data_IF_392776110945
#
_entry.id   IF_392776110945
#
_cell.length_a   1.000
_cell.length_b   1.000
_cell.length_c   1.000
_cell.angle_alpha   90.00
_cell.angle_beta   90.00
_cell.angle_gamma   90.00
#
_symmetry.space_group_name_H-M   'P 1'
#
loop_
_entity.id
_entity.type
_entity.pdbx_description
1 polymer ?
#
# COMPACT_ATOMS: atom_id res chain seq x y z
N UNK A 1 37.05 -23.34 -11.96
CA UNK A 1 36.28 -21.85 -12.55
C UNK A 1 35.15 -22.23 -12.85
N UNK A 2 33.86 -22.40 -12.10
CA UNK A 2 32.93 -22.35 -12.70
C UNK A 2 31.88 -20.79 -12.86
N UNK A 3 31.85 -20.85 -13.93
CA UNK A 3 30.74 -19.93 -13.93
C UNK A 3 29.56 -19.71 -13.80
N UNK A 4 28.98 -18.82 -12.92
CA UNK A 4 27.70 -18.49 -12.81
C UNK A 4 27.40 -18.60 -13.69
N UNK A 5 25.97 -19.15 -14.14
CA UNK A 5 25.29 -18.57 -15.32
C UNK A 5 23.91 -17.65 -14.53
N UNK A 6 24.27 -16.15 -14.61
CA UNK A 6 23.38 -15.03 -14.62
C UNK A 6 22.02 -15.40 -15.28
N UNK A 7 20.98 -15.73 -14.48
CA UNK A 7 19.75 -16.31 -15.04
C UNK A 7 18.93 -14.75 -15.12
N UNK A 8 18.03 -14.64 -16.70
CA UNK A 8 17.70 -13.21 -16.47
C UNK A 8 16.36 -13.54 -14.98
N UNK A 9 16.19 -12.20 -14.68
CA UNK A 9 15.22 -11.45 -13.89
C UNK A 9 14.41 -11.74 -14.71
N UNK A 10 13.78 -12.55 -14.59
CA UNK A 10 12.25 -12.63 -15.42
C UNK A 10 11.59 -11.21 -15.28
N UNK A 11 11.29 -10.19 -15.98
CA UNK A 11 10.69 -9.04 -16.03
C UNK A 11 9.51 -9.50 -15.27
N UNK A 12 8.86 -9.57 -14.68
CA UNK A 12 7.28 -9.83 -14.18
C UNK A 12 6.84 -8.87 -14.90
N UNK A 13 5.53 -9.52 -16.34
CA UNK A 13 4.94 -8.33 -17.13
C UNK A 13 4.46 -7.39 -16.26
N UNK A 14 4.89 -5.87 -16.74
CA UNK A 14 4.23 -4.94 -16.39
C UNK A 14 2.94 -4.99 -17.31
N UNK A 15 1.63 -5.47 -17.31
CA UNK A 15 0.63 -5.30 -17.60
C UNK A 15 0.30 -3.94 -17.40
N UNK A 16 -0.01 -3.15 -18.17
CA UNK A 16 -0.85 -1.77 -18.20
C UNK A 16 -1.66 -2.32 -17.58
N UNK A 17 -2.03 -1.67 -15.88
CA UNK A 17 -3.51 -2.02 -15.20
C UNK A 17 -4.20 -1.04 -16.46
N UNK A 18 -4.87 -1.50 -17.25
CA UNK A 18 -5.66 -1.20 -17.88
C UNK A 18 -6.91 -0.29 -16.56
N UNK A 19 -6.79 0.84 -16.78
CA UNK A 19 -7.91 1.52 -15.48
C UNK A 19 -9.09 1.25 -16.23
N UNK A 20 -9.38 0.48 -16.37
CA UNK A 20 -11.44 0.43 -16.87
C UNK A 20 -11.49 1.55 -16.61
N UNK A 21 -13.15 2.07 -17.35
CA UNK A 21 -13.72 3.11 -17.14
C UNK A 21 -14.26 3.22 -15.83
N UNK A 22 -13.55 3.85 -14.71
CA UNK A 22 -14.18 3.90 -13.39
C UNK A 22 -15.74 4.14 -13.32
N UNK A 23 -16.57 2.96 -12.89
CA UNK A 23 -18.58 3.36 -13.12
C UNK A 23 -18.45 4.04 -12.03
N UNK A 24 -19.55 5.31 -11.71
CA UNK A 24 -19.92 5.88 -10.67
C UNK A 24 -21.01 5.65 -10.06
N UNK A 25 -21.18 4.49 -10.69
CA UNK A 25 -22.93 4.01 -10.47
C UNK A 25 -22.73 2.38 -9.26
N UNK A 26 -22.10 1.58 -10.38
CA UNK A 26 -21.98 0.43 -9.41
C UNK A 26 -20.61 0.03 -8.99
N UNK A 27 -19.66 -0.45 -7.97
CA UNK A 27 -18.45 -1.47 -8.11
C UNK A 27 -18.70 -2.62 -8.93
N UNK A 28 -17.91 -2.32 -9.76
CA UNK A 28 -17.58 -3.37 -10.77
C UNK A 28 -16.28 -4.57 -10.63
N UNK A 29 -16.56 -5.65 -10.29
CA UNK A 29 -15.95 -6.59 -10.03
C UNK A 29 -15.59 -6.92 -8.75
N UNK A 30 -16.70 -6.41 -7.79
CA UNK A 30 -16.35 -6.83 -6.16
C UNK A 30 -17.55 -8.75 -5.94
N UNK A 31 -18.20 -9.04 -7.39
CA UNK A 31 -19.42 -9.83 -7.35
C UNK A 31 -18.57 -11.00 -7.58
N UNK A 32 -17.98 -12.31 -6.61
CA UNK A 32 -17.77 -13.24 -7.07
C UNK A 32 -18.54 -14.85 -7.48
N UNK A 33 -19.68 -14.33 -6.77
CA UNK A 33 -20.65 -15.39 -7.84
C UNK A 33 -21.25 -15.22 -8.89
N UNK A 34 -21.09 -16.61 -10.11
CA UNK A 34 -21.68 -16.56 -10.86
C UNK A 34 -22.78 -16.46 -11.60
N UNK A 35 -23.91 -16.11 -10.57
CA UNK A 35 -25.46 -16.09 -10.75
C UNK A 35 -26.00 -14.74 -9.68
N UNK A 36 -24.55 -13.50 -9.20
CA UNK A 36 -25.09 -12.57 -8.82
C UNK A 36 -24.62 -11.26 -9.90
N UNK A 37 -25.04 -9.97 -9.03
CA UNK A 37 -24.62 -8.69 -9.63
C UNK A 37 -23.52 -8.01 -9.02
N UNK A 38 -23.25 -7.30 -9.25
CA UNK A 38 -22.35 -6.35 -8.83
C UNK A 38 -23.15 -5.40 -7.60
N UNK A 39 -22.72 -4.94 -6.29
CA UNK A 39 -23.45 -3.83 -5.63
C UNK A 39 -23.55 -2.71 -6.52
N UNK A 40 -24.31 -1.80 -6.08
CA UNK A 40 -24.83 -0.69 -6.18
C UNK A 40 -23.71 0.28 -5.13
N UNK A 41 -23.60 1.59 -5.60
CA UNK A 41 -22.42 2.48 -4.74
C UNK A 41 -23.52 3.50 -4.28
N UNK A 42 -23.21 2.92 -2.77
CA UNK A 42 -23.58 4.04 -1.54
C UNK A 42 -24.06 5.62 -1.57
N UNK A 43 -24.69 6.22 -1.26
CA UNK A 43 -24.29 8.02 -0.59
C UNK A 43 -23.18 7.73 0.67
N UNK A 44 -22.72 9.19 0.47
CA UNK A 44 -21.71 8.82 1.24
C UNK A 44 -22.23 8.99 2.81
N UNK A 45 -23.52 9.30 2.93
CA UNK A 45 -24.40 9.48 4.36
C UNK A 45 -24.44 7.92 5.46
N UNK A 46 -24.88 6.94 4.17
CA UNK A 46 -25.03 5.60 4.11
C UNK A 46 -23.53 4.72 4.66
N UNK A 47 -22.47 5.28 4.71
CA UNK A 47 -21.11 4.71 4.82
C UNK A 47 -20.77 5.24 6.14
N UNK A 48 -20.03 4.41 6.93
CA UNK A 48 -19.29 4.75 8.26
C UNK A 48 -18.15 5.60 8.21
N UNK A 49 -18.34 6.78 8.87
CA UNK A 49 -17.28 7.79 9.38
C UNK A 49 -15.96 7.38 9.38
N UNK A 50 -15.90 6.33 9.69
CA UNK A 50 -13.93 5.52 9.83
C UNK A 50 -14.17 5.18 8.56
N UNK A 51 -14.28 4.95 7.41
CA UNK A 51 -13.91 4.91 6.28
C UNK A 51 -13.37 6.00 5.21
N UNK A 52 -13.69 7.20 5.80
CA UNK A 52 -13.21 8.76 5.40
C UNK A 52 -11.59 8.83 6.38
N UNK A 53 -11.73 8.53 7.75
CA UNK A 53 -10.62 8.24 8.18
C UNK A 53 -9.13 7.33 7.36
N UNK A 54 -9.86 6.63 6.86
CA UNK A 54 -8.76 5.60 6.36
C UNK A 54 -7.59 6.54 5.25
N UNK A 55 -8.85 7.49 4.56
CA UNK A 55 -8.27 7.90 3.24
C UNK A 55 -7.17 9.03 3.53
N UNK A 56 -7.11 9.43 4.69
CA UNK A 56 -6.00 9.86 5.24
C UNK A 56 -4.42 9.62 5.28
N UNK A 57 -3.58 10.86 4.65
CA UNK A 57 -2.52 10.04 4.94
C UNK A 57 -1.87 9.56 6.24
N UNK A 58 -1.14 8.05 7.01
CA UNK A 58 -0.58 8.30 7.59
C UNK A 58 0.98 8.90 8.11
N UNK A 59 1.38 9.47 9.72
CA UNK A 59 2.08 10.10 9.68
C UNK A 59 3.64 9.80 8.78
N UNK A 60 4.38 10.59 8.13
CA UNK A 60 5.28 9.97 7.57
C UNK A 60 6.64 10.34 8.66
N UNK A 61 7.19 9.62 7.96
CA UNK A 61 8.86 9.14 9.18
C UNK A 61 9.38 10.68 9.32
N UNK A 62 9.51 11.57 9.13
CA UNK A 62 9.66 13.12 9.54
C UNK A 62 9.04 13.43 10.39
N UNK A 63 7.53 13.42 10.21
CA UNK A 63 6.70 14.06 11.30
C UNK A 63 7.10 13.06 13.16
N UNK A 64 7.10 11.92 12.48
CA UNK A 64 6.93 11.18 13.99
C UNK A 64 8.39 11.41 14.54
N UNK A 65 9.49 11.95 13.44
CA UNK A 65 10.58 11.86 14.27
C UNK A 65 10.73 13.13 15.25
N UNK A 66 9.98 14.03 14.94
CA UNK A 66 10.07 15.20 15.74
C UNK A 66 9.51 15.41 17.24
N UNK A 67 8.61 14.23 17.51
CA UNK A 67 8.40 13.72 19.11
C UNK A 67 9.18 12.37 19.34
N UNK A 68 8.97 12.81 21.38
CA UNK A 68 10.09 11.34 21.27
C UNK A 68 9.14 10.34 21.07
N UNK A 69 9.69 8.95 21.24
CA UNK A 69 8.79 7.61 20.84
C UNK A 69 8.32 7.77 22.34
N UNK A 70 7.66 7.98 23.13
CA UNK A 70 7.09 7.59 24.52
C UNK A 70 5.96 8.42 24.49
N UNK A 71 6.32 9.75 23.75
CA UNK A 71 5.04 10.57 23.49
C UNK A 71 4.18 10.04 22.53
N UNK A 72 4.27 9.64 21.59
CA UNK A 72 3.47 9.08 20.57
C UNK A 72 2.45 8.37 20.97
N UNK A 73 1.23 7.82 20.05
CA UNK A 73 0.15 6.87 20.54
C UNK A 73 1.20 5.42 20.04
N UNK A 74 0.81 4.37 20.83
CA UNK A 74 0.67 3.25 20.71
C UNK A 74 0.61 2.63 18.99
N UNK A 75 -0.19 3.39 18.33
CA UNK A 75 -0.19 3.06 16.77
C UNK A 75 0.98 3.96 15.88
N UNK A 76 1.11 5.15 16.24
CA UNK A 76 2.41 5.67 15.90
C UNK A 76 3.55 5.50 15.79
N UNK A 77 3.80 4.82 17.27
CA UNK A 77 4.83 4.06 17.68
C UNK A 77 5.24 3.22 16.56
N UNK A 78 4.34 2.10 16.44
CA UNK A 78 4.08 0.96 15.50
C UNK A 78 4.84 1.48 14.20
N UNK A 79 3.97 2.47 14.01
CA UNK A 79 4.60 3.09 12.17
C UNK A 79 5.80 3.60 12.48
N UNK A 80 6.34 3.88 13.38
CA UNK A 80 7.83 4.52 13.34
C UNK A 80 8.79 3.43 13.37
N UNK A 81 8.53 2.19 13.97
CA UNK A 81 9.18 1.63 14.15
C UNK A 81 9.30 0.62 12.19
N UNK A 82 8.42 0.51 11.90
CA UNK A 82 8.28 -0.23 9.99
C UNK A 82 8.65 0.87 9.77
N UNK A 83 8.58 2.18 9.60
CA UNK A 83 9.54 3.00 8.90
C UNK A 83 10.90 3.40 8.57
N UNK A 84 10.88 3.12 9.93
CA UNK A 84 12.56 3.16 10.18
C UNK A 84 13.01 1.69 10.00
N UNK A 85 13.01 0.96 10.23
CA UNK A 85 13.08 -0.69 9.70
C UNK A 85 13.63 -0.62 7.99
N UNK A 86 12.19 0.14 7.27
CA UNK A 86 11.87 0.53 5.70
C UNK A 86 12.63 0.99 5.30
N UNK A 87 13.38 2.35 5.88
CA UNK A 87 14.20 3.11 5.78
C UNK A 87 15.59 2.45 5.62
N UNK A 88 16.66 1.70 6.83
CA UNK A 88 17.41 1.07 7.07
C UNK A 88 17.78 -0.42 5.88
N UNK A 89 16.43 -0.60 5.14
CA UNK A 89 16.87 -2.19 4.56
C UNK A 89 17.31 -1.56 2.98
N UNK A 90 16.02 -0.06 2.71
CA UNK A 90 16.32 0.24 1.74
C UNK A 90 17.78 1.26 1.54
N UNK A 91 18.70 1.62 2.63
CA UNK A 91 20.09 1.66 2.62
C UNK A 91 20.94 0.87 1.84
N UNK A 92 20.53 -0.31 3.00
CA UNK A 92 21.81 -1.40 2.70
C UNK A 92 21.65 -2.57 1.61
N UNK A 93 19.84 -1.93 0.94
CA UNK A 93 19.55 -2.44 -0.29
C UNK A 93 20.67 -2.02 -1.92
N UNK A 94 20.23 -0.34 -1.48
CA UNK A 94 21.20 0.61 -2.03
C UNK A 94 23.26 -0.07 -2.21
N UNK A 95 23.20 0.00 -0.96
CA UNK A 95 24.57 -0.25 -0.59
C UNK A 95 25.37 -1.58 -1.31
N UNK A 96 24.21 -2.88 -1.23
CA UNK A 96 24.65 -3.76 -2.01
C UNK A 96 24.71 -3.98 -3.88
N UNK A 97 23.49 -2.67 -4.10
CA UNK A 97 23.32 -2.71 -5.43
C UNK A 97 24.72 -1.80 -6.15
N UNK A 98 25.47 -1.29 -5.51
CA UNK A 98 26.60 -0.37 -5.78
C UNK A 98 28.05 -1.15 -5.90
#
# INVERSE_FOLDING_TARGET
MLARRALPVVTLCRLPRAFASLSTEVATGVNILKNGTDPALKSDEELPAWLWELAQPEKPLTELQRHEFTELQPEEQRRWVKLETRAGIKANNVLKSA
#
